data_IF_028693813442
#
_entry.id   IF_028693813442
#
_cell.length_a   1.000
_cell.length_b   1.000
_cell.length_c   1.000
_cell.angle_alpha   90.00
_cell.angle_beta   90.00
_cell.angle_gamma   90.00
#
_symmetry.space_group_name_H-M   'P 1'
#
loop_
_entity.id
_entity.type
_entity.pdbx_description
1 polymer ?
#
# COMPACT_ATOMS: atom_id res chain seq x y z
N UNK A 1 9.48 -39.40 1.14
CA UNK A 1 7.80 -38.92 1.15
C UNK A 1 8.39 -37.32 0.39
N UNK A 2 7.92 -36.93 -0.76
CA UNK A 2 8.12 -36.09 -1.69
C UNK A 2 7.01 -34.86 -0.84
N UNK A 3 6.95 -33.99 -0.73
CA UNK A 3 5.90 -32.84 -0.22
C UNK A 3 5.40 -32.26 -1.46
N UNK A 4 4.41 -32.46 -2.29
CA UNK A 4 3.90 -31.89 -3.07
C UNK A 4 3.51 -30.53 -2.31
N UNK A 5 4.38 -29.58 -3.05
CA UNK A 5 4.39 -28.46 -2.37
C UNK A 5 2.81 -27.49 -3.47
N UNK A 6 1.79 -27.22 -2.60
CA UNK A 6 0.62 -26.60 -2.56
C UNK A 6 1.01 -25.18 -3.48
N UNK A 7 -0.04 -24.84 -4.06
CA UNK A 7 0.07 -23.60 -4.73
C UNK A 7 -0.79 -22.43 -4.91
N UNK A 8 -0.74 -21.22 -4.55
CA UNK A 8 -1.55 -20.35 -4.10
C UNK A 8 -2.04 -19.46 -4.86
N UNK A 9 -2.94 -18.65 -4.73
CA UNK A 9 -3.27 -17.30 -6.00
C UNK A 9 -3.90 -16.45 -5.04
N UNK A 10 -3.77 -15.31 -5.19
CA UNK A 10 -4.57 -13.48 -4.53
C UNK A 10 -5.05 -13.30 -5.33
N UNK A 11 -5.65 -12.50 -5.49
CA UNK A 11 -6.47 -11.75 -6.34
C UNK A 11 -7.40 -11.09 -5.80
N UNK A 12 -7.98 -9.58 -6.17
CA UNK A 12 -8.93 -9.17 -6.14
C UNK A 12 -9.97 -10.09 -6.47
N UNK A 13 -11.20 -9.95 -5.63
CA UNK A 13 -12.62 -10.20 -5.94
C UNK A 13 -13.78 -8.88 -5.86
N UNK A 14 -14.13 -8.89 -6.78
CA UNK A 14 -15.41 -7.90 -7.14
C UNK A 14 -16.32 -9.07 -7.00
N UNK A 15 -17.32 -8.65 -6.16
CA UNK A 15 -18.91 -9.32 -5.78
C UNK A 15 -19.55 -8.95 -7.13
N UNK A 16 -19.92 -9.80 -8.31
CA UNK A 16 -21.29 -8.85 -8.72
C UNK A 16 -22.24 -9.37 -8.54
N UNK A 17 -22.96 -8.23 -7.60
CA UNK A 17 -24.22 -8.48 -7.17
C UNK A 17 -25.20 -9.11 -8.37
N UNK A 18 -26.18 -9.71 -7.76
CA UNK A 18 -27.00 -10.60 -8.46
C UNK A 18 -28.12 -9.40 -9.49
N UNK A 19 -28.43 -9.86 -10.30
CA UNK A 19 -29.46 -8.89 -11.26
C UNK A 19 -30.64 -9.94 -10.84
N UNK A 20 -31.05 -8.30 -9.60
CA UNK A 20 -32.29 -8.60 -9.34
C UNK A 20 -33.55 -8.23 -10.85
N UNK A 21 -34.28 -8.75 -11.48
CA UNK A 21 -34.99 -8.79 -12.66
C UNK A 21 -36.06 -7.78 -11.79
N UNK A 22 -36.04 -6.85 -12.38
CA UNK A 22 -37.47 -5.87 -11.64
C UNK A 22 -38.95 -6.64 -12.48
N UNK A 23 -39.62 -7.29 -11.28
CA UNK A 23 -40.91 -7.72 -11.36
C UNK A 23 -41.51 -6.55 -11.27
N UNK A 24 -42.51 -5.80 -12.24
CA UNK A 24 -43.43 -4.99 -12.64
C UNK A 24 -44.12 -4.62 -11.21
N UNK A 25 -44.01 -3.61 -10.70
CA UNK A 25 -45.21 -3.06 -10.04
C UNK A 25 -45.14 -1.35 -9.82
N UNK A 26 -46.46 -0.90 -9.63
CA UNK A 26 -46.95 0.32 -10.19
C UNK A 26 -47.13 1.23 -9.27
N UNK A 27 -46.80 2.43 -9.36
CA UNK A 27 -46.92 3.34 -8.46
C UNK A 27 -46.54 3.65 -7.33
N UNK A 28 -45.35 4.46 -6.53
CA UNK A 28 -45.11 5.47 -5.32
C UNK A 28 -43.99 5.51 -5.20
N UNK A 29 -43.54 7.02 -5.03
CA UNK A 29 -42.18 7.40 -4.77
C UNK A 29 -40.73 6.98 -4.55
N UNK A 30 -40.32 7.16 -5.97
CA UNK A 30 -38.60 6.54 -5.87
C UNK A 30 -38.18 7.18 -4.62
N UNK A 31 -38.21 6.40 -3.40
CA UNK A 31 -37.13 6.87 -2.60
C UNK A 31 -36.02 5.90 -2.99
N UNK A 32 -34.84 6.79 -3.44
CA UNK A 32 -33.23 6.02 -4.39
C UNK A 32 -32.93 5.32 -2.76
N UNK A 33 -32.99 4.45 -2.98
CA UNK A 33 -32.06 3.14 -1.96
C UNK A 33 -31.17 2.95 -2.69
N UNK A 34 -30.26 3.63 -2.21
CA UNK A 34 -28.57 3.72 -2.82
C UNK A 34 -28.21 2.04 -2.18
N UNK A 35 -28.18 1.17 -3.28
CA UNK A 35 -27.72 0.05 -2.65
C UNK A 35 -26.05 0.33 -2.15
N UNK A 36 -26.15 -0.43 -0.97
CA UNK A 36 -24.35 -0.13 -0.43
C UNK A 36 -23.55 -0.54 -1.65
N UNK A 37 -22.50 0.71 -2.26
CA UNK A 37 -21.64 0.25 -2.88
C UNK A 37 -20.72 -0.98 -2.79
N UNK A 38 -20.80 -2.15 -3.53
CA UNK A 38 -19.68 -3.70 -3.08
C UNK A 38 -18.60 -2.98 -3.08
N UNK A 39 -17.52 -3.63 -1.74
CA UNK A 39 -16.41 -3.09 -1.78
C UNK A 39 -15.47 -4.27 -1.90
N UNK A 40 -14.76 -3.86 -2.87
CA UNK A 40 -13.55 -4.67 -3.34
C UNK A 40 -12.90 -5.48 -2.30
N UNK A 41 -13.10 -6.82 -2.48
CA UNK A 41 -12.17 -7.86 -1.30
C UNK A 41 -10.70 -8.62 -1.89
N UNK A 42 -9.69 -8.69 -0.86
CA UNK A 42 -8.89 -9.83 -1.31
C UNK A 42 -9.35 -11.23 -1.20
N UNK A 43 -9.34 -12.08 -2.11
CA UNK A 43 -9.73 -13.55 -2.12
C UNK A 43 -8.00 -14.23 -2.32
N UNK A 44 -8.08 -15.47 -1.32
CA UNK A 44 -7.19 -16.31 -1.74
C UNK A 44 -7.84 -17.32 -2.16
N UNK A 45 -7.15 -18.18 -2.85
CA UNK A 45 -7.41 -19.08 -3.34
C UNK A 45 -6.35 -20.67 -3.57
N UNK A 46 -6.38 -21.83 -3.20
CA UNK A 46 -5.60 -23.10 -3.43
C UNK A 46 -5.87 -23.38 -4.48
N UNK A 47 -4.72 -23.46 -5.39
CA UNK A 47 -4.67 -24.22 -6.90
C UNK A 47 -4.50 -25.66 -6.64
N UNK A 48 -5.17 -26.16 -6.81
CA UNK A 48 -5.43 -27.97 -6.68
C UNK A 48 -5.20 -28.14 -8.23
N UNK A 49 -4.41 -29.36 -8.83
CA UNK A 49 -4.05 -29.02 -10.30
C UNK A 49 -5.39 -30.20 -11.16
N UNK A 50 -5.96 -30.87 -10.19
CA UNK A 50 -7.15 -31.27 -10.31
C UNK A 50 -8.81 -31.18 -9.95
N UNK A 51 -8.84 -30.14 -9.05
CA UNK A 51 -9.98 -29.87 -8.54
C UNK A 51 -10.05 -28.46 -8.84
N UNK A 52 -11.12 -27.75 -8.51
CA UNK A 52 -11.71 -26.56 -8.70
C UNK A 52 -10.80 -25.58 -7.66
N UNK A 53 -10.37 -24.40 -7.47
CA UNK A 53 -9.87 -23.32 -7.06
C UNK A 53 -10.61 -23.16 -5.62
N UNK A 54 -10.11 -23.51 -4.44
CA UNK A 54 -11.06 -23.78 -3.27
C UNK A 54 -10.65 -22.19 -2.88
N UNK A 55 -11.31 -21.51 -2.08
CA UNK A 55 -11.32 -20.46 -1.57
C UNK A 55 -11.17 -20.54 -0.26
N UNK A 56 -9.95 -19.64 0.45
CA UNK A 56 -9.40 -20.16 1.87
C UNK A 56 -9.54 -18.98 2.57
N UNK A 57 -9.62 -17.60 1.89
CA UNK A 57 -9.95 -16.54 3.12
C UNK A 57 -10.05 -15.12 1.91
N UNK A 58 -10.67 -14.35 3.03
CA UNK A 58 -11.35 -13.00 2.25
C UNK A 58 -10.64 -11.89 3.29
N UNK A 59 -10.02 -11.12 2.81
CA UNK A 59 -10.01 -9.82 3.53
C UNK A 59 -10.95 -8.77 3.12
N UNK A 60 -11.62 -8.16 3.94
CA UNK A 60 -12.09 -6.60 3.99
C UNK A 60 -11.45 -5.97 4.20
N UNK A 61 -11.11 -5.07 3.66
CA UNK A 61 -10.24 -3.46 4.24
C UNK A 61 -11.29 -2.63 5.20
N UNK A 62 -10.45 -2.22 6.29
CA UNK A 62 -11.24 -1.23 6.87
C UNK A 62 -11.91 0.23 6.36
N UNK A 63 -13.32 0.42 6.55
CA UNK A 63 -13.97 1.50 6.07
C UNK A 63 -13.79 2.53 6.90
N UNK A 64 -13.72 3.39 5.93
CA UNK A 64 -13.40 4.90 6.57
C UNK A 64 -14.34 5.37 6.54
N UNK A 65 -15.40 5.91 7.04
CA UNK A 65 -16.54 7.39 7.05
C UNK A 65 -16.59 8.74 6.93
N UNK A 66 -16.02 9.24 5.72
CA UNK A 66 -15.80 10.02 5.14
C UNK A 66 -16.54 10.90 4.27
N UNK A 67 -17.37 11.63 4.19
CA UNK A 67 -18.08 12.60 3.61
C UNK A 67 -17.71 12.74 2.35
N UNK A 68 -17.48 12.64 1.54
CA UNK A 68 -16.73 12.71 0.19
C UNK A 68 -15.92 12.05 -0.48
N UNK A 69 -15.40 11.02 0.11
CA UNK A 69 -14.45 10.28 -0.18
C UNK A 69 -14.98 8.81 -0.61
N UNK A 70 -14.45 8.90 -2.11
CA UNK A 70 -14.43 7.35 -2.65
C UNK A 70 -14.22 6.08 -2.16
N UNK A 71 -15.13 4.97 -2.31
CA UNK A 71 -15.03 3.31 -2.14
C UNK A 71 -14.23 3.15 -1.48
N UNK A 72 -14.23 2.46 -0.01
CA UNK A 72 -12.82 1.84 0.48
C UNK A 72 -12.56 0.16 -0.13
N UNK A 73 -12.33 0.80 -2.24
CA UNK A 73 -11.97 -0.20 -2.47
C UNK A 73 -10.56 -0.47 -2.79
N UNK A 74 -9.56 -2.04 -2.86
CA UNK A 74 -8.60 -1.77 -2.85
C UNK A 74 -8.01 -1.73 -4.55
N UNK A 75 -6.83 -0.51 -4.71
CA UNK A 75 -6.63 0.01 -5.28
C UNK A 75 -5.34 -0.50 -5.94
N UNK A 76 -4.13 -1.37 -5.41
CA UNK A 76 -3.58 -1.76 -5.24
C UNK A 76 -3.47 -2.62 -3.49
N UNK A 77 -2.66 -3.72 -4.06
CA UNK A 77 -1.84 -4.42 -2.93
C UNK A 77 -0.49 -4.94 -3.31
N UNK A 78 0.14 -5.24 -2.61
CA UNK A 78 1.68 -6.20 -2.27
C UNK A 78 1.51 -7.31 -1.41
N UNK A 79 1.99 -8.31 -1.70
CA UNK A 79 2.74 -9.49 -1.21
C UNK A 79 3.98 -9.78 -0.76
N UNK A 80 4.47 -9.47 0.51
CA UNK A 80 6.13 -9.09 0.54
C UNK A 80 6.15 -9.21 2.50
N UNK A 81 7.32 -10.18 2.43
CA UNK A 81 8.08 -10.30 3.98
C UNK A 81 6.71 -10.99 4.65
N UNK A 82 6.08 -11.93 4.70
CA UNK A 82 5.46 -12.43 5.27
C UNK A 82 4.02 -11.38 6.05
N UNK A 83 3.52 -10.17 4.87
CA UNK A 83 2.54 -8.94 4.96
C UNK A 83 2.07 -8.85 3.65
N UNK A 84 0.83 -8.83 3.65
CA UNK A 84 0.34 -8.02 2.48
C UNK A 84 -0.26 -6.80 2.88
N UNK A 85 0.04 -5.79 1.69
CA UNK A 85 -0.40 -4.40 2.32
C UNK A 85 -1.26 -3.93 0.89
N UNK A 86 -2.19 -3.22 1.71
CA UNK A 86 -3.56 -2.69 0.80
C UNK A 86 -3.08 -1.16 0.32
N UNK A 87 -2.82 -0.49 -0.56
CA UNK A 87 -3.22 0.94 -0.69
C UNK A 87 -4.77 1.29 -1.34
N UNK A 88 -5.61 1.43 -1.05
CA UNK A 88 -7.05 1.78 -1.46
C UNK A 88 -7.33 3.26 -1.46
N UNK A 89 -8.57 2.85 -2.55
CA UNK A 89 -9.28 4.24 -2.73
C UNK A 89 -9.60 5.38 -2.37
N UNK A 90 -10.08 5.30 -0.90
CA UNK A 90 -10.20 6.14 -0.21
C UNK A 90 -8.88 6.96 1.11
N UNK A 91 -7.73 6.83 0.23
CA UNK A 91 -6.61 7.53 0.54
C UNK A 91 -6.33 6.40 1.89
N UNK A 92 -6.07 5.47 2.62
CA UNK A 92 -5.67 5.04 3.34
C UNK A 92 -5.10 3.49 2.61
N UNK A 93 -4.15 3.29 4.00
CA UNK A 93 -3.10 1.59 4.06
C UNK A 93 -3.41 0.70 5.01
N UNK A 94 -3.66 -0.56 4.59
CA UNK A 94 -3.78 -1.55 5.54
C UNK A 94 -2.91 -2.84 5.43
N UNK A 95 -1.96 -3.12 6.43
CA UNK A 95 -1.04 -3.73 6.56
C UNK A 95 -1.56 -5.15 6.79
N UNK A 96 -1.20 -6.67 6.78
CA UNK A 96 -1.46 -7.63 7.42
C UNK A 96 -0.68 -8.50 7.74
N UNK A 97 -0.68 -9.24 8.66
CA UNK A 97 0.11 -10.58 8.61
C UNK A 97 -0.20 -11.67 8.27
N UNK A 98 0.35 -12.51 7.09
CA UNK A 98 0.65 -13.73 6.34
C UNK A 98 1.69 -14.66 6.86
N UNK A 99 1.04 -15.14 8.62
CA UNK A 99 2.14 -16.29 8.98
C UNK A 99 2.06 -17.55 8.54
N UNK A 100 0.64 -17.21 7.64
CA UNK A 100 -0.21 -19.08 7.52
C UNK A 100 -0.77 -18.82 6.39
N UNK A 101 -0.30 -19.06 4.97
CA UNK A 101 -1.23 -18.96 3.96
C UNK A 101 -2.50 -19.30 3.89
N UNK A 102 -3.06 -20.45 4.77
CA UNK A 102 -4.45 -21.13 5.17
C UNK A 102 -5.17 -20.91 5.73
N UNK A 103 -4.87 -19.63 6.79
CA UNK A 103 -5.62 -19.00 7.65
C UNK A 103 -5.52 -17.48 7.21
N UNK A 104 -7.20 -16.78 7.43
CA UNK A 104 -7.33 -15.26 7.41
C UNK A 104 -6.30 -14.48 8.00
N UNK A 105 -5.75 -13.45 7.46
CA UNK A 105 -4.32 -13.00 7.65
C UNK A 105 -5.23 -11.90 8.52
N UNK A 106 -4.15 -11.74 9.88
CA UNK A 106 -4.88 -10.43 10.96
C UNK A 106 -4.51 -9.15 10.65
N UNK A 107 -4.81 -8.18 10.54
CA UNK A 107 -4.32 -6.76 10.73
C UNK A 107 -3.83 -5.88 11.41
N UNK A 108 -2.43 -5.74 10.82
CA UNK A 108 -1.29 -5.43 11.62
C UNK A 108 -1.27 -4.09 11.66
N UNK A 109 -1.11 -3.25 11.01
CA UNK A 109 -1.13 -1.73 11.11
C UNK A 109 -2.31 -1.23 9.99
N UNK A 110 -2.35 -0.15 10.35
CA UNK A 110 -3.38 1.14 9.84
C UNK A 110 -3.12 2.41 9.48
N UNK A 111 -3.02 3.28 8.32
CA UNK A 111 -2.68 4.54 8.08
C UNK A 111 -4.14 5.26 7.46
N UNK A 112 -4.11 5.95 8.02
CA UNK A 112 -5.40 7.46 7.65
C UNK A 112 -4.63 8.35 7.12
N UNK A 113 -5.53 9.01 6.00
CA UNK A 113 -4.85 10.30 5.61
C UNK A 113 -3.84 10.20 4.70
N UNK A 114 -3.52 9.28 3.99
CA UNK A 114 -2.07 8.76 3.24
C UNK A 114 -1.70 10.18 2.27
N UNK A 115 -2.79 10.54 1.61
CA UNK A 115 -2.24 11.38 0.54
C UNK A 115 -3.58 12.56 0.43
N UNK A 116 -3.00 13.64 0.17
CA UNK A 116 -3.90 14.88 0.35
C UNK A 116 -5.13 14.67 1.34
N UNK A 117 -4.71 14.58 2.36
CA UNK A 117 -5.68 14.28 3.84
C UNK A 117 -6.85 13.10 3.63
N UNK A 118 -6.43 12.59 2.92
CA UNK A 118 -7.00 11.24 2.42
C UNK A 118 -8.18 11.43 1.26
N UNK A 119 -8.24 12.00 0.56
CA UNK A 119 -8.82 12.50 -0.52
C UNK A 119 -8.32 12.10 -1.33
N UNK A 120 -7.10 10.99 -2.46
CA UNK A 120 -6.82 11.00 -3.02
C UNK A 120 -6.44 9.34 -2.55
N UNK A 121 -6.83 8.56 -3.99
CA UNK A 121 -5.92 7.26 -3.71
C UNK A 121 -4.69 6.79 -3.53
N UNK A 122 -4.70 5.84 -2.81
CA UNK A 122 -3.07 5.00 -2.49
C UNK A 122 -2.85 3.98 -4.08
N UNK A 123 -2.12 4.29 -4.88
CA UNK A 123 -2.11 3.65 -6.05
C UNK A 123 -1.02 3.04 -6.73
N UNK A 124 -0.29 3.34 -5.23
CA UNK A 124 1.23 1.96 -5.20
C UNK A 124 1.50 1.70 -3.59
N UNK A 125 1.64 0.74 -3.35
CA UNK A 125 3.00 0.41 -2.18
C UNK A 125 3.66 -0.32 -2.18
N UNK A 126 4.24 -0.37 -1.13
CA UNK A 126 5.83 -1.57 -1.34
C UNK A 126 6.55 -1.53 0.35
N UNK A 127 7.07 -2.34 0.80
CA UNK A 127 7.79 -2.34 1.76
C UNK A 127 9.04 -2.83 1.83
N UNK A 128 9.96 -1.70 2.72
CA UNK A 128 11.42 -2.52 3.46
C UNK A 128 11.11 -2.90 4.82
N UNK A 129 12.27 -4.11 5.14
CA UNK A 129 12.34 -4.33 6.60
C UNK A 129 13.81 -4.22 7.08
N UNK A 130 14.19 -3.13 6.01
CA UNK A 130 15.89 -3.57 6.22
C UNK A 130 15.97 -2.87 7.67
N UNK A 131 17.15 -3.69 8.47
CA UNK A 131 16.99 -3.45 10.01
C UNK A 131 16.38 -3.79 10.70
N UNK A 132 15.29 -4.82 10.89
CA UNK A 132 14.21 -5.39 11.18
C UNK A 132 13.22 -4.37 11.81
N UNK A 133 13.13 -3.42 10.71
CA UNK A 133 12.06 -2.44 11.22
C UNK A 133 10.99 -2.06 9.90
N UNK A 134 9.76 -2.80 9.95
CA UNK A 134 8.93 -2.39 8.48
C UNK A 134 8.85 -1.20 8.47
N UNK A 135 9.10 -0.70 7.00
CA UNK A 135 9.08 0.72 6.91
C UNK A 135 8.15 0.41 5.54
N UNK A 136 6.90 1.06 5.34
CA UNK A 136 5.75 0.99 4.33
C UNK A 136 5.62 2.38 3.55
N UNK A 137 6.17 2.48 2.09
CA UNK A 137 6.31 3.18 1.31
C UNK A 137 4.90 3.01 0.25
N UNK A 138 4.64 4.60 0.29
CA UNK A 138 3.21 4.66 -0.56
C UNK A 138 3.34 6.06 -0.95
N UNK A 139 2.66 5.94 -2.19
CA UNK A 139 2.45 6.38 -3.14
C UNK A 139 0.97 6.94 -4.23
N UNK A 140 0.72 8.06 -4.63
CA UNK A 140 -0.64 8.29 -5.45
C UNK A 140 0.31 9.04 -7.00
N UNK A 141 -0.62 8.27 -7.78
CA UNK A 141 -0.94 9.01 -9.27
C UNK A 141 -1.55 10.49 -9.17
N UNK A 142 -2.08 10.93 -8.47
CA UNK A 142 -2.66 12.07 -8.21
C UNK A 142 -1.44 13.17 -7.15
N UNK A 143 -0.51 13.04 -6.85
CA UNK A 143 0.51 13.67 -5.77
C UNK A 143 1.75 13.52 -6.27
N UNK A 144 2.71 14.46 -6.66
CA UNK A 144 4.12 13.87 -6.38
C UNK A 144 5.01 13.66 -4.90
N UNK A 145 4.64 13.58 -4.02
CA UNK A 145 4.51 13.12 -2.76
C UNK A 145 5.03 11.31 -2.93
N UNK A 146 5.89 11.02 -2.39
CA UNK A 146 6.15 9.20 -1.75
C UNK A 146 6.45 9.80 -0.10
N UNK A 147 5.76 9.04 0.64
CA UNK A 147 5.31 8.51 1.92
C UNK A 147 5.66 7.37 2.56
N UNK A 148 6.65 7.87 3.89
CA UNK A 148 7.07 6.69 4.51
C UNK A 148 6.94 6.48 5.87
N UNK A 149 6.40 5.49 6.33
CA UNK A 149 5.46 5.07 7.27
C UNK A 149 5.97 4.14 8.17
N UNK A 150 6.22 4.15 9.37
CA UNK A 150 6.48 3.56 10.64
C UNK A 150 5.19 2.87 11.23
N UNK A 151 5.57 1.63 12.11
CA UNK A 151 4.57 1.45 13.39
C UNK A 151 4.77 2.51 14.11
N UNK A 152 4.20 3.05 14.84
CA UNK A 152 4.15 4.06 16.02
C UNK A 152 3.78 2.84 17.43
N UNK A 153 5.03 3.12 17.82
CA UNK A 153 5.32 2.21 19.14
C UNK A 153 4.93 3.61 20.28
N UNK A 154 3.87 2.75 20.87
CA UNK A 154 3.62 3.67 22.15
C UNK A 154 4.79 3.51 23.02
N UNK A 155 5.39 4.40 23.53
CA UNK A 155 6.20 4.88 24.34
C UNK A 155 5.48 4.55 25.57
N UNK A 156 5.45 3.70 26.31
CA UNK A 156 4.54 3.96 27.67
C UNK A 156 6.07 4.64 28.57
N UNK A 157 5.49 5.56 29.32
CA UNK A 157 6.22 6.32 29.71
C UNK A 157 6.45 5.30 30.70
N UNK A 158 7.49 6.04 31.01
CA UNK A 158 9.04 5.14 31.82
C UNK A 158 8.71 6.07 33.16
N UNK A 159 7.61 5.99 33.64
CA UNK A 159 7.48 6.85 34.97
C UNK A 159 6.52 5.64 36.02
N UNK A 160 7.49 5.62 36.76
CA UNK A 160 6.99 4.64 38.19
C UNK A 160 4.86 4.68 38.90
N UNK A 161 5.02 3.40 38.80
CA UNK A 161 4.08 3.31 39.77
C UNK A 161 2.27 3.17 39.97
N UNK A 162 1.78 2.36 39.69
CA UNK A 162 0.17 2.17 39.83
C UNK A 162 -0.58 2.07 38.90
N UNK A 163 -1.11 1.37 37.43
CA UNK A 163 -2.46 0.48 37.63
C UNK A 163 -2.10 -0.35 36.40
N UNK A 164 -2.48 -1.75 36.51
CA UNK A 164 -2.75 -2.29 35.71
C UNK A 164 -4.29 -1.79 35.33
N UNK A 165 -4.22 -0.60 34.79
CA UNK A 165 -5.40 -0.61 33.79
C UNK A 165 -5.38 -1.22 32.25
N UNK A 166 -6.46 -2.23 32.26
CA UNK A 166 -6.34 -3.12 30.98
C UNK A 166 -6.77 -1.74 30.04
N UNK A 167 -5.54 -1.81 29.47
CA UNK A 167 -5.72 -0.66 28.18
C UNK A 167 -6.14 -1.49 27.25
N UNK A 168 -7.49 -1.28 26.46
CA UNK A 168 -8.30 -1.66 25.52
C UNK A 168 -7.08 -2.19 24.22
N UNK A 169 -7.95 -3.50 24.21
CA UNK A 169 -6.73 -4.22 23.04
C UNK A 169 -7.05 -3.30 21.53
N UNK A 170 -7.58 -2.08 21.30
CA UNK A 170 -7.99 -1.39 20.40
C UNK A 170 -6.49 -0.31 20.21
N UNK A 171 -5.98 -0.76 21.19
CA UNK A 171 -4.75 0.79 21.53
C UNK A 171 -3.76 0.45 19.98
N UNK A 172 -4.15 1.70 19.34
CA UNK A 172 -4.07 1.56 17.75
C UNK A 172 -2.84 1.38 17.62
N UNK A 173 -2.81 -0.01 16.67
CA UNK A 173 -1.75 -0.21 15.59
C UNK A 173 -1.50 0.72 14.41
N UNK A 174 -1.27 1.68 14.70
CA UNK A 174 -1.47 2.88 13.67
C UNK A 174 -0.02 3.02 12.68
N UNK A 175 -0.13 3.13 11.69
CA UNK A 175 1.13 3.96 11.27
C UNK A 175 1.76 5.59 11.39
N UNK A 176 2.18 5.91 11.45
CA UNK A 176 3.00 7.15 11.69
C UNK A 176 3.64 7.65 10.57
N UNK A 177 3.44 8.85 9.78
CA UNK A 177 4.16 9.30 9.04
C UNK A 177 5.49 9.69 9.52
N UNK A 178 6.55 8.77 8.86
CA UNK A 178 7.92 9.12 8.92
C UNK A 178 8.75 10.29 8.35
N UNK A 179 8.38 10.47 7.20
CA UNK A 179 9.14 11.28 5.88
C UNK A 179 8.13 11.68 4.68
N UNK A 180 8.06 12.10 3.99
CA UNK A 180 7.87 12.66 2.83
C UNK A 180 8.64 13.01 1.98
N UNK A 181 9.12 12.32 0.55
CA UNK A 181 9.65 13.15 -0.42
C UNK A 181 8.90 13.84 -1.23
N UNK A 182 9.25 14.80 -2.04
CA UNK A 182 8.60 15.30 -3.09
C UNK A 182 9.28 15.46 -3.98
N UNK A 183 8.95 14.72 -5.18
CA UNK A 183 9.43 14.90 -6.41
C UNK A 183 9.42 15.79 -7.29
N UNK A 184 9.28 17.46 -6.96
CA UNK A 184 9.16 18.24 -7.65
C UNK A 184 7.58 18.19 -9.24
N UNK A 185 7.59 18.43 -10.20
CA UNK A 185 7.19 19.06 -11.32
C UNK A 185 6.30 17.68 -11.91
N UNK A 186 6.03 16.67 -11.38
CA UNK A 186 4.76 15.90 -11.36
C UNK A 186 3.81 15.99 -11.41
N UNK A 187 2.84 15.41 -11.95
CA UNK A 187 1.47 15.08 -11.45
C UNK A 187 1.03 14.05 -10.24
N UNK A 188 1.89 13.05 -10.36
CA UNK A 188 2.28 11.76 -9.48
C UNK A 188 3.30 10.58 -9.65
N UNK A 189 2.51 9.83 -8.79
CA UNK A 189 3.57 8.58 -8.63
C UNK A 189 2.99 7.59 -9.02
N UNK A 190 3.22 6.58 -10.37
CA UNK A 190 2.31 5.04 -11.01
C UNK A 190 2.83 3.83 -10.10
N UNK A 191 3.91 3.73 -9.86
CA UNK A 191 4.45 2.60 -9.36
C UNK A 191 6.21 2.73 -8.83
N UNK A 192 6.51 1.64 -7.69
CA UNK A 192 7.40 1.91 -6.61
C UNK A 192 7.41 0.60 -7.28
N UNK A 193 9.13 0.62 -6.58
CA UNK A 193 10.12 -1.08 -6.81
C UNK A 193 11.07 -0.86 -6.08
N UNK A 194 11.32 -1.47 -5.07
CA UNK A 194 12.71 -1.55 -4.14
C UNK A 194 13.56 -2.46 -4.73
N UNK A 195 14.57 -1.95 -4.79
CA UNK A 195 15.68 -3.09 -5.40
C UNK A 195 16.36 -4.35 -4.20
N UNK A 196 16.83 -5.02 -4.82
CA UNK A 196 16.86 -6.38 -3.93
C UNK A 196 17.82 -5.99 -2.22
N UNK A 197 18.84 -5.11 -2.85
CA UNK A 197 19.56 -4.52 -1.67
C UNK A 197 18.62 -3.62 -0.44
N UNK A 198 17.47 -3.73 -0.53
CA UNK A 198 16.51 -2.49 -0.11
C UNK A 198 17.20 -0.83 0.01
N UNK A 199 17.67 -0.44 -0.93
CA UNK A 199 18.77 0.95 -0.67
C UNK A 199 17.91 1.86 -1.34
N UNK A 200 17.74 1.49 -2.33
CA UNK A 200 17.41 1.95 -3.67
C UNK A 200 15.93 2.14 -4.07
N UNK A 201 14.87 3.05 -4.52
CA UNK A 201 13.58 2.89 -4.38
C UNK A 201 13.43 3.77 -6.03
N UNK A 202 12.94 3.05 -7.01
CA UNK A 202 12.73 3.28 -8.13
C UNK A 202 11.01 3.40 -8.36
N UNK A 203 10.87 5.00 -8.76
CA UNK A 203 9.54 5.90 -9.40
C UNK A 203 8.92 5.67 -10.54
N UNK A 204 8.14 4.90 -10.91
CA UNK A 204 7.30 5.48 -12.30
C UNK A 204 6.37 6.54 -12.13
N UNK A 205 6.87 7.76 -12.53
CA UNK A 205 5.75 8.91 -12.60
C UNK A 205 4.50 9.00 -13.17
N UNK A 206 3.65 9.90 -13.02
CA UNK A 206 2.13 10.20 -13.65
C UNK A 206 2.73 11.73 -14.30
N UNK A 207 3.28 11.22 -16.17
CA UNK A 207 3.72 12.53 -16.34
C UNK A 207 4.66 11.80 -17.31
N UNK A 208 5.72 13.49 -18.26
CA UNK A 208 6.31 13.38 -19.32
C UNK A 208 7.77 13.74 -18.51
N UNK A 209 8.17 12.62 -17.50
CA UNK A 209 9.39 13.66 -16.84
C UNK A 209 10.59 11.84 -16.44
N UNK A 210 11.85 12.12 -16.74
CA UNK A 210 12.74 10.94 -16.85
C UNK A 210 12.24 10.82 -14.69
N UNK A 211 12.36 8.55 -15.36
CA UNK A 211 12.45 8.23 -13.90
C UNK A 211 13.44 8.50 -12.99
N UNK A 212 12.88 9.03 -11.72
CA UNK A 212 13.77 9.23 -10.86
C UNK A 212 14.04 7.67 -10.11
N UNK A 213 15.71 7.69 -9.41
CA UNK A 213 15.91 6.96 -8.80
C UNK A 213 16.38 7.53 -7.22
N UNK A 214 15.63 7.21 -6.30
CA UNK A 214 15.88 7.71 -4.78
C UNK A 214 17.19 6.66 -4.32
N UNK A 215 18.05 7.17 -4.03
CA UNK A 215 19.37 6.21 -3.30
C UNK A 215 18.97 6.83 -1.62
N UNK A 216 19.74 5.85 -0.84
CA UNK A 216 19.36 6.25 0.56
C UNK A 216 21.20 6.50 0.57
N UNK A 217 21.31 7.78 1.59
CA UNK A 217 22.62 8.26 1.43
C UNK A 217 22.79 7.63 2.85
N UNK A 218 24.12 6.57 2.99
CA UNK A 218 24.69 6.11 4.31
C UNK A 218 24.95 7.11 5.50
N UNK A 219 24.27 7.68 5.46
CA UNK A 219 23.96 8.17 7.22
C UNK A 219 23.19 7.44 7.80
N UNK A 220 23.16 6.47 9.27
CA UNK A 220 22.74 5.93 9.82
C UNK A 220 21.38 6.79 10.04
N UNK A 221 19.81 5.45 9.72
CA UNK A 221 18.89 6.36 10.21
C UNK A 221 18.48 7.49 9.13
N UNK A 222 16.79 7.37 8.43
CA UNK A 222 16.09 8.25 7.41
C UNK A 222 15.94 9.34 8.55
N UNK A 223 15.23 9.13 9.67
CA UNK A 223 15.77 10.13 10.50
C UNK A 223 16.20 11.52 10.86
N UNK A 224 17.28 11.30 9.46
CA UNK A 224 18.16 12.76 10.26
C UNK A 224 18.53 13.54 8.73
N UNK A 225 18.10 13.24 7.62
CA UNK A 225 18.15 14.37 6.04
C UNK A 225 17.65 15.15 6.05
N UNK A 226 17.04 16.08 6.67
CA UNK A 226 16.76 17.11 5.95
C UNK A 226 16.58 17.78 4.68
N UNK A 227 16.01 17.52 3.93
CA UNK A 227 16.25 17.64 2.24
C UNK A 227 17.06 17.07 1.41
N UNK A 228 16.91 16.18 1.07
CA UNK A 228 17.62 15.27 0.15
C UNK A 228 17.29 15.44 -1.27
N UNK A 229 18.35 16.37 -1.74
CA UNK A 229 17.87 16.73 -3.83
C UNK A 229 18.33 15.69 -4.33
N UNK A 230 16.91 15.00 -5.10
CA UNK A 230 17.15 14.17 -6.05
C UNK A 230 18.17 14.15 -7.15
N UNK A 231 19.11 14.09 -7.13
CA UNK A 231 20.11 14.00 -8.40
C UNK A 231 19.57 12.66 -9.41
N UNK A 232 19.23 12.93 -10.75
CA UNK A 232 19.43 11.60 -11.54
C UNK A 232 20.53 11.78 -11.66
N UNK A 233 20.68 9.58 -11.77
CA UNK A 233 21.78 9.15 -11.73
C UNK A 233 22.54 9.18 -13.01
N UNK A 234 24.37 9.05 -13.82
CA UNK A 234 24.49 9.14 -14.93
C UNK A 234 23.97 8.64 -15.57
N UNK A 235 23.55 8.84 -16.83
CA UNK A 235 22.83 8.58 -17.71
C UNK A 235 23.51 7.48 -18.87
N UNK A 236 23.40 6.06 -18.72
CA UNK A 236 24.13 5.23 -19.66
C UNK A 236 23.62 5.10 -21.11
N UNK A 237 23.23 6.14 -21.38
CA UNK A 237 22.39 6.12 -23.02
C UNK A 237 23.21 7.14 -23.40
N UNK A 238 24.36 7.54 -23.54
CA UNK A 238 24.49 8.62 -24.67
C UNK A 238 26.14 7.96 -24.90
N UNK A 239 26.46 7.68 -26.38
CA UNK A 239 28.21 7.25 -26.62
C UNK A 239 28.54 8.83 -27.21
N UNK A 240 29.35 9.23 -26.41
CA UNK A 240 30.70 10.45 -26.24
C UNK A 240 30.65 10.69 -28.14
N UNK A 241 30.29 11.56 -28.47
CA UNK A 241 30.81 12.15 -29.65
C UNK A 241 32.06 12.36 -29.61
N UNK A 242 32.70 11.16 -30.54
CA UNK A 242 34.37 11.48 -30.86
C UNK A 242 34.26 12.84 -31.83
N UNK A 243 35.33 13.70 -31.34
CA UNK A 243 35.32 15.03 -31.82
C UNK A 243 37.17 15.24 -32.43
N UNK A 244 36.98 14.52 -33.77
CA UNK A 244 38.23 14.10 -34.66
C UNK A 244 38.86 15.39 -34.80
N UNK A 245 38.93 16.54 -34.05
CA UNK A 245 39.88 17.88 -34.06
C UNK A 245 40.73 18.19 -33.40
N UNK A 246 40.86 17.63 -31.92
CA UNK A 246 42.02 17.77 -30.53
C UNK A 246 43.02 16.82 -31.27
N UNK A 247 43.92 17.94 -32.28
CA UNK A 247 45.56 17.19 -31.74
C UNK A 247 46.01 18.49 -30.96
#
# INVERSE_FOLDING_TARGET
MNAQSAAYQVRLGATLGGFDVPSAEIGHEKKEKRTAKETTKLHCYRLDKKAPANLIWKIVVPKRINVGVRTNDISRFLIKNNSIICGNRNGTISVYNLRNINSQPKLDYYAEDCHNSGKIEVSTVEITEKYHKPCIISASNDSPVVKFWKPQVSVSNYNDNLQYSKSNANEKKRLQSERDISIGECVGIRCLSMDKSENRLALGLNGNIDAPVLEKEPVSDWSHSRGGVCRPGPDPAYPQAYDPHLK
#
